data_IF_627717425764
#
_entry.id   IF_627717425764
#
_cell.length_a   1.000
_cell.length_b   1.000
_cell.length_c   1.000
_cell.angle_alpha   90.00
_cell.angle_beta   90.00
_cell.angle_gamma   90.00
#
_symmetry.space_group_name_H-M   'P 1'
#
loop_
_entity.id
_entity.type
_entity.pdbx_description
1 polymer ?
#
# COMPACT_ATOMS: atom_id res chain seq x y z
N UNK A 1 -2.56 -7.29 9.84
CA UNK A 1 -1.27 -7.35 9.97
C UNK A 1 -0.58 -8.45 9.89
N UNK A 2 -1.48 -10.03 10.37
CA UNK A 2 -0.39 -11.10 10.54
C UNK A 2 -0.69 -11.66 9.29
N UNK A 3 -2.02 -12.08 8.69
CA UNK A 3 -1.74 -12.08 7.13
C UNK A 3 -1.04 -11.37 6.06
N UNK A 4 -0.51 -10.37 6.61
CA UNK A 4 0.41 -9.57 5.79
C UNK A 4 2.38 -10.26 5.42
N UNK A 5 2.14 -10.68 6.95
CA UNK A 5 3.38 -10.88 7.39
C UNK A 5 4.09 -12.52 7.10
N UNK A 6 2.91 -13.54 7.10
CA UNK A 6 2.67 -14.74 6.89
C UNK A 6 1.20 -15.08 6.36
N UNK A 7 1.30 -14.89 5.20
CA UNK A 7 0.51 -14.74 3.74
C UNK A 7 -0.12 -15.98 3.71
N UNK A 8 0.65 -16.88 3.47
CA UNK A 8 0.29 -18.69 3.61
C UNK A 8 -0.01 -19.32 4.92
N UNK A 9 -0.56 -18.41 5.98
CA UNK A 9 -0.80 -18.75 7.51
C UNK A 9 -0.42 -20.06 7.70
N UNK A 10 0.78 -20.33 7.20
CA UNK A 10 2.03 -21.61 7.82
C UNK A 10 2.29 -21.48 9.18
N UNK A 11 2.30 -20.04 9.67
CA UNK A 11 2.83 -19.24 10.71
C UNK A 11 3.88 -19.33 11.27
N UNK A 12 5.19 -19.06 10.47
CA UNK A 12 6.08 -18.79 9.55
C UNK A 12 6.05 -17.36 9.16
N UNK A 13 6.66 -16.56 10.10
CA UNK A 13 6.99 -15.28 8.95
C UNK A 13 7.46 -15.34 7.23
N UNK A 14 7.22 -14.88 6.73
CA UNK A 14 7.10 -15.03 5.06
C UNK A 14 8.77 -14.34 4.69
N UNK A 15 9.01 -13.58 5.81
CA UNK A 15 9.97 -12.05 5.30
C UNK A 15 10.95 -12.19 6.62
N UNK A 16 11.64 -12.52 7.67
CA UNK A 16 12.10 -12.47 8.70
C UNK A 16 12.90 -11.05 8.92
N UNK A 17 13.78 -10.44 7.77
CA UNK A 17 14.36 -9.41 7.52
C UNK A 17 13.06 -8.20 8.09
N UNK A 18 12.03 -8.08 7.52
CA UNK A 18 11.29 -7.75 7.55
C UNK A 18 10.57 -7.16 8.98
N UNK A 19 10.27 -8.29 9.65
CA UNK A 19 9.63 -8.66 10.79
C UNK A 19 11.18 -7.80 11.94
N UNK A 20 12.02 -8.29 11.74
CA UNK A 20 13.28 -7.59 12.28
C UNK A 20 13.20 -5.77 12.09
N UNK A 21 13.16 -5.81 10.74
CA UNK A 21 12.88 -3.67 10.63
C UNK A 21 11.96 -3.36 11.38
N UNK A 22 11.16 -3.78 11.11
CA UNK A 22 9.72 -3.50 11.69
C UNK A 22 10.03 -3.16 13.54
N UNK A 23 10.61 -4.32 14.00
CA UNK A 23 10.96 -4.43 15.26
C UNK A 23 11.97 -3.39 15.78
N UNK A 24 12.74 -3.10 14.66
CA UNK A 24 13.99 -2.74 15.14
C UNK A 24 13.25 -0.69 15.37
N UNK A 25 12.64 -0.22 14.20
CA UNK A 25 12.02 1.03 13.76
C UNK A 25 10.75 1.09 14.30
N UNK A 26 10.11 0.19 15.38
CA UNK A 26 9.05 0.48 16.49
C UNK A 26 7.83 0.41 15.90
N UNK A 27 7.64 -0.12 14.59
CA UNK A 27 6.05 -0.21 13.74
C UNK A 27 5.33 -0.70 14.74
N UNK A 28 4.17 1.09 14.53
CA UNK A 28 3.02 1.25 15.24
C UNK A 28 1.53 1.40 14.77
N UNK A 29 0.45 0.78 14.93
CA UNK A 29 -0.22 1.23 14.51
C UNK A 29 -1.24 2.30 15.72
N UNK A 30 -1.83 2.92 15.75
CA UNK A 30 -2.88 3.86 16.69
C UNK A 30 -4.37 4.25 16.08
N UNK A 31 -4.63 3.05 16.83
CA UNK A 31 -6.45 2.92 16.64
C UNK A 31 -7.07 3.86 17.92
N UNK A 32 -7.73 4.13 17.26
CA UNK A 32 -9.06 5.25 17.64
C UNK A 32 -11.00 4.99 17.76
N UNK A 33 -10.96 5.42 18.69
CA UNK A 33 -12.24 5.65 18.11
C UNK A 33 -13.29 6.53 18.17
N UNK A 34 -12.62 8.00 18.26
CA UNK A 34 -13.17 9.94 18.19
C UNK A 34 -12.02 10.11 17.18
N UNK A 35 -12.18 10.76 16.80
CA UNK A 35 -11.28 11.88 16.50
C UNK A 35 -11.04 12.42 17.14
N UNK A 36 -11.00 12.81 18.32
CA UNK A 36 -10.80 14.05 19.39
C UNK A 36 -10.13 13.04 20.17
N UNK A 37 -9.84 11.94 19.71
CA UNK A 37 -8.21 10.75 20.63
C UNK A 37 -7.27 10.50 19.53
N UNK A 38 -7.23 11.34 18.69
CA UNK A 38 -5.87 11.44 17.76
C UNK A 38 -4.83 12.50 18.33
N UNK A 39 -3.96 11.99 18.63
CA UNK A 39 -3.16 12.80 19.30
C UNK A 39 -1.55 12.24 18.84
N UNK A 40 -0.92 11.76 18.44
CA UNK A 40 -0.03 11.23 18.14
C UNK A 40 0.11 11.51 16.33
N UNK A 41 1.14 11.48 15.89
CA UNK A 41 1.65 11.79 14.62
C UNK A 41 2.29 9.99 14.35
N UNK A 42 1.88 9.18 14.30
CA UNK A 42 1.99 7.83 13.35
C UNK A 42 0.94 7.84 12.64
N UNK A 43 0.85 6.32 12.32
CA UNK A 43 -0.11 5.75 11.46
C UNK A 43 -1.60 5.50 12.12
N UNK A 44 -2.38 5.71 11.58
CA UNK A 44 -3.52 5.67 12.50
C UNK A 44 -4.35 4.95 11.36
N UNK A 45 -5.99 4.14 12.18
CA UNK A 45 -6.63 3.73 12.08
C UNK A 45 -8.50 3.89 12.76
N UNK A 46 -8.98 4.85 11.97
CA UNK A 46 -10.21 4.88 12.59
C UNK A 46 -11.21 3.84 13.03
N UNK A 47 -11.97 3.95 13.79
CA UNK A 47 -13.16 2.81 14.45
C UNK A 47 -14.29 2.84 13.23
N UNK A 48 -14.90 4.14 12.36
CA UNK A 48 -15.28 4.50 11.45
C UNK A 48 -14.80 4.31 10.02
N UNK A 49 -13.58 3.86 9.76
CA UNK A 49 -12.89 3.30 8.90
C UNK A 49 -13.01 1.73 8.63
N UNK A 50 -13.04 1.36 9.81
CA UNK A 50 -12.39 0.07 9.67
C UNK A 50 -13.88 -0.98 9.33
N UNK A 51 -13.71 -1.72 8.25
CA UNK A 51 -14.93 -2.69 7.75
C UNK A 51 -14.70 -3.77 7.73
N UNK A 52 -14.76 -4.73 8.65
CA UNK A 52 -14.54 -6.36 8.63
C UNK A 52 -15.40 -7.01 7.33
N UNK A 53 -16.47 -6.35 7.61
CA UNK A 53 -17.96 -6.59 7.06
C UNK A 53 -17.92 -6.80 5.34
N UNK A 54 -16.51 -6.01 4.72
CA UNK A 54 -16.10 -5.80 3.56
C UNK A 54 -15.92 -7.03 2.83
N UNK A 55 -15.19 -7.72 3.64
CA UNK A 55 -14.22 -9.15 3.16
C UNK A 55 -15.39 -10.20 3.03
N UNK A 56 -16.38 -10.13 3.95
CA UNK A 56 -17.49 -11.46 3.63
C UNK A 56 -18.72 -11.13 2.88
N UNK A 57 -18.43 -9.67 2.30
CA UNK A 57 -19.85 -8.86 1.63
C UNK A 57 -18.99 -9.38 0.00
N UNK A 58 -18.47 -9.81 -0.45
CA UNK A 58 -17.75 -9.80 -1.85
C UNK A 58 -16.99 -8.83 -2.17
N UNK A 59 -16.65 -7.97 -1.40
CA UNK A 59 -16.03 -6.71 -1.61
C UNK A 59 -16.95 -5.55 -2.16
N UNK A 60 -17.80 -5.97 -1.36
CA UNK A 60 -19.17 -4.92 -2.26
C UNK A 60 -19.53 -3.82 -0.97
N UNK A 61 -19.56 -2.53 -1.25
CA UNK A 61 -19.64 -1.63 -0.12
C UNK A 61 -18.41 -0.76 0.41
N UNK A 62 -18.58 -0.12 1.61
CA UNK A 62 -17.36 1.05 1.76
C UNK A 62 -16.21 0.02 1.94
N UNK A 63 -15.18 0.60 1.88
CA UNK A 63 -13.82 -0.21 1.67
C UNK A 63 -13.27 -0.45 3.13
N UNK A 64 -13.05 -1.47 3.55
CA UNK A 64 -11.85 -1.79 4.90
C UNK A 64 -10.61 -0.94 4.80
N UNK A 65 -10.27 0.46 5.51
CA UNK A 65 -9.29 0.75 5.45
C UNK A 65 -8.40 0.30 6.20
N UNK A 66 -8.79 -0.63 7.10
CA UNK A 66 -7.43 -1.49 7.64
C UNK A 66 -6.73 -2.82 6.65
N UNK A 67 -6.87 -2.77 5.72
CA UNK A 67 -5.94 -3.14 4.31
C UNK A 67 -4.80 -2.39 4.36
N UNK A 68 -5.42 -0.78 3.64
CA UNK A 68 -4.15 0.41 3.71
C UNK A 68 -3.44 0.90 4.89
N UNK A 69 -4.23 0.95 6.23
CA UNK A 69 -3.56 1.34 7.19
C UNK A 69 -2.42 0.60 7.40
N UNK A 70 -2.75 -0.58 7.97
CA UNK A 70 -1.95 -1.51 8.29
C UNK A 70 -0.53 -1.63 7.46
N UNK A 71 -1.32 -1.75 5.54
CA UNK A 71 0.16 -2.14 4.79
C UNK A 71 0.84 -0.79 4.80
N UNK A 72 0.57 0.33 5.12
CA UNK A 72 1.53 1.54 5.14
C UNK A 72 2.44 1.57 6.19
N UNK A 73 1.91 1.07 7.42
CA UNK A 73 3.00 0.53 8.44
C UNK A 73 3.95 -0.29 8.34
N UNK A 74 3.59 -1.35 7.69
CA UNK A 74 4.61 -2.42 6.88
C UNK A 74 5.56 -1.76 5.70
N UNK A 75 4.90 -1.16 4.89
CA UNK A 75 5.36 -0.53 3.90
C UNK A 75 6.60 0.49 4.06
N UNK A 76 6.32 1.84 4.46
CA UNK A 76 7.15 2.48 5.59
C UNK A 76 7.97 2.01 6.30
N UNK A 77 7.65 1.42 7.54
CA UNK A 77 8.86 1.36 8.56
C UNK A 77 9.36 -0.03 8.20
N UNK A 78 8.91 -0.73 7.26
CA UNK A 78 9.75 -2.19 7.29
C UNK A 78 10.46 -2.48 5.87
N UNK A 79 9.52 -2.65 4.80
CA UNK A 79 10.31 -2.62 3.67
C UNK A 79 11.15 -1.20 3.02
N UNK A 80 10.66 -0.19 3.41
CA UNK A 80 11.30 1.03 3.17
C UNK A 80 12.65 1.31 3.65
N UNK A 81 12.82 0.54 4.90
CA UNK A 81 14.14 0.12 5.47
C UNK A 81 14.90 -1.06 5.29
N UNK A 82 14.18 -2.08 5.12
CA UNK A 82 14.74 -3.53 4.98
C UNK A 82 15.21 -3.32 3.89
N UNK A 83 15.17 -2.97 2.47
CA UNK A 83 15.44 -2.62 1.29
C UNK A 83 15.55 -1.21 0.69
N UNK A 84 16.26 -0.17 1.21
CA UNK A 84 16.61 1.17 1.55
C UNK A 84 16.77 1.74 -0.54
N UNK A 85 17.35 1.09 -1.15
CA UNK A 85 17.72 0.92 -2.57
C UNK A 85 16.46 0.99 -3.39
N UNK A 86 15.55 -0.17 -3.13
CA UNK A 86 14.62 -0.69 -3.74
C UNK A 86 13.46 0.08 -3.32
N UNK A 87 13.33 0.10 -1.99
CA UNK A 87 11.29 0.59 -1.45
C UNK A 87 11.34 1.50 -0.74
N UNK A 88 12.92 2.08 -0.73
CA UNK A 88 12.94 3.05 -0.07
C UNK A 88 12.35 4.71 -0.89
N UNK A 89 11.69 5.72 -0.09
CA UNK A 89 10.48 6.57 -0.37
C UNK A 89 11.02 7.63 -0.84
N UNK A 90 12.44 8.20 -1.16
CA UNK A 90 13.33 8.84 -0.59
C UNK A 90 14.31 8.44 -2.38
N UNK A 91 13.58 9.85 -3.09
CA UNK A 91 14.15 9.25 -4.96
C UNK A 91 15.48 9.35 -4.52
N UNK A 92 16.96 8.77 -5.45
CA UNK A 92 16.12 7.41 -6.29
C UNK A 92 16.07 6.61 -5.81
N UNK A 93 15.20 5.65 -5.71
CA UNK A 93 15.05 4.04 -5.60
C UNK A 93 14.25 3.57 -6.95
N UNK A 94 14.54 2.27 -7.06
CA UNK A 94 13.30 1.40 -7.97
C UNK A 94 11.70 1.83 -7.25
N UNK A 95 11.73 2.00 -6.53
CA UNK A 95 9.85 2.32 -5.92
C UNK A 95 9.75 3.75 -6.55
N UNK A 96 10.73 4.69 -6.71
CA UNK A 96 10.18 6.00 -6.61
C UNK A 96 10.80 6.25 -8.41
N UNK A 97 11.17 5.25 -9.17
CA UNK A 97 11.66 5.34 -10.31
C UNK A 97 10.35 5.08 -10.65
N UNK A 98 9.70 3.85 -10.27
CA UNK A 98 8.59 3.33 -10.94
C UNK A 98 7.61 4.24 -10.75
N UNK A 99 7.42 5.04 -9.93
CA UNK A 99 5.95 6.10 -9.54
C UNK A 99 6.43 7.08 -10.41
N UNK A 100 7.73 7.51 -10.99
CA UNK A 100 7.32 8.52 -11.54
C UNK A 100 7.37 8.12 -12.62
N UNK A 101 7.36 6.97 -13.38
CA UNK A 101 6.67 6.73 -14.46
C UNK A 101 5.20 6.43 -14.39
N UNK A 102 4.56 6.04 -13.41
CA UNK A 102 3.59 5.99 -13.33
C UNK A 102 2.52 7.73 -13.51
N UNK A 103 3.19 8.57 -12.53
CA UNK A 103 2.71 9.73 -12.74
C UNK A 103 2.92 10.58 -14.25
N UNK A 104 3.94 10.06 -14.78
CA UNK A 104 4.55 10.88 -16.32
C UNK A 104 5.57 11.51 -16.05
N UNK A 105 6.49 11.77 -14.72
CA UNK A 105 7.03 12.37 -14.90
C UNK A 105 7.64 12.56 -13.50
N UNK A 106 9.02 12.58 -12.62
CA UNK A 106 9.71 13.51 -11.69
C UNK A 106 9.40 14.51 -10.88
N UNK A 107 7.85 14.60 -9.95
CA UNK A 107 7.30 15.89 -9.67
C UNK A 107 7.33 15.41 -8.11
N UNK A 108 8.41 16.73 -7.26
CA UNK A 108 8.44 16.78 -5.91
C UNK A 108 6.75 17.49 -5.47
N UNK A 109 6.51 18.50 -6.40
CA UNK A 109 5.30 19.29 -6.39
C UNK A 109 4.12 18.48 -7.28
N UNK A 110 2.70 18.19 -6.11
CA UNK A 110 1.58 17.63 -7.34
C UNK A 110 1.47 18.32 -8.37
N UNK A 111 1.66 17.93 -10.00
CA UNK A 111 1.39 19.01 -10.93
C UNK A 111 -0.05 19.03 -11.72
N UNK A 112 -0.20 19.95 -12.05
CA UNK A 112 -1.84 20.71 -12.13
C UNK A 112 -1.57 21.14 -13.52
N UNK A 113 -2.27 20.25 -14.37
CA UNK A 113 -2.64 18.82 -14.34
C UNK A 113 -1.26 17.74 -14.87
N UNK A 114 -1.74 16.52 -14.05
CA UNK A 114 -0.89 15.56 -14.21
C UNK A 114 -0.65 15.11 -16.09
N UNK A 115 0.42 14.61 -16.38
CA UNK A 115 0.50 14.31 -18.05
C UNK A 115 -0.86 13.19 -18.12
N UNK A 116 -0.97 14.07 -19.58
CA UNK A 116 -2.34 12.44 -19.67
C UNK A 116 -2.45 11.21 -19.69
N UNK A 117 -0.93 11.50 -20.10
CA UNK A 117 -0.99 9.40 -19.79
C UNK A 117 -0.15 8.99 -18.38
N UNK A 118 -0.85 9.51 -17.38
CA UNK A 118 -0.67 9.17 -16.13
C UNK A 118 -1.68 8.18 -15.22
N UNK A 119 -1.57 7.25 -14.83
CA UNK A 119 -2.12 6.39 -14.70
C UNK A 119 -1.74 5.95 -12.78
N UNK A 120 -1.29 6.93 -12.09
CA UNK A 120 -1.11 7.78 -10.71
C UNK A 120 -1.47 8.66 -10.74
N UNK A 121 -2.67 9.19 -10.32
CA UNK A 121 -2.66 10.86 -10.05
C UNK A 121 -3.00 11.50 -9.10
N UNK A 122 -2.42 11.08 -7.55
CA UNK A 122 -2.53 11.04 -5.92
C UNK A 122 -2.43 12.81 -5.98
N UNK A 123 -3.79 13.44 -5.51
CA UNK A 123 -3.76 14.55 -5.53
C UNK A 123 -3.88 15.14 -3.85
N UNK A 124 -3.56 14.71 -2.73
CA UNK A 124 -3.62 15.50 -1.80
C UNK A 124 -2.52 16.15 -1.39
N UNK A 125 -2.66 17.51 -1.04
CA UNK A 125 -1.48 18.50 -1.31
C UNK A 125 -0.70 18.41 0.36
N UNK A 126 -0.93 17.40 1.09
CA UNK A 126 -0.50 17.54 2.44
C UNK A 126 0.25 16.09 2.04
N UNK A 127 0.23 15.56 1.37
CA UNK A 127 1.25 14.49 0.75
C UNK A 127 2.65 14.90 0.00
N UNK A 128 3.40 14.72 0.69
CA UNK A 128 4.83 14.97 0.24
C UNK A 128 5.25 13.83 -0.65
N UNK A 129 6.30 14.18 -1.53
CA UNK A 129 7.22 13.09 -2.32
C UNK A 129 7.01 11.53 -2.13
N UNK A 130 7.55 11.39 -0.61
CA UNK A 130 7.64 10.29 0.35
C UNK A 130 6.53 9.40 0.33
N UNK A 131 5.28 10.12 0.63
CA UNK A 131 4.09 9.54 1.25
C UNK A 131 3.23 9.31 0.00
N UNK A 132 4.01 10.16 -0.90
CA UNK A 132 3.09 9.21 -2.83
C UNK A 132 3.69 8.29 -2.78
N UNK A 133 4.98 8.00 -2.47
CA UNK A 133 5.51 6.79 -2.78
C UNK A 133 4.90 5.66 -2.15
N UNK A 134 4.92 6.03 -0.54
CA UNK A 134 4.18 5.06 -0.27
C UNK A 134 2.35 4.45 -0.79
N UNK A 135 1.70 5.53 -1.38
CA UNK A 135 -0.03 5.53 -1.68
C UNK A 135 0.42 4.71 -3.14
N UNK A 136 1.85 4.85 -3.73
CA UNK A 136 1.70 4.15 -5.14
C UNK A 136 1.75 3.08 -4.99
N UNK A 137 2.75 2.47 -3.52
CA UNK A 137 2.99 0.90 -3.71
C UNK A 137 1.75 0.23 -3.19
N UNK A 138 1.22 0.58 -2.04
CA UNK A 138 -0.23 0.11 -1.62
C UNK A 138 -1.24 0.02 -2.71
N UNK A 139 -1.71 1.21 -3.39
CA UNK A 139 -2.61 0.85 -4.92
C UNK A 139 -2.06 -0.41 -5.31
N UNK A 140 -1.72 -0.16 -6.10
CA UNK A 140 -0.59 -1.24 -6.78
C UNK A 140 -0.21 -2.55 -6.18
N UNK A 141 -0.03 -2.81 -4.83
CA UNK A 141 -0.28 -4.20 -4.33
C UNK A 141 -1.40 -4.67 -4.35
N UNK A 142 -2.36 -3.69 -3.33
CA UNK A 142 -4.14 -4.14 -3.25
C UNK A 142 -4.54 -4.22 -4.80
N UNK A 143 -4.84 -3.78 -5.76
CA UNK A 143 -4.93 -4.05 -7.15
C UNK A 143 -4.34 -5.39 -7.36
N UNK A 144 -2.90 -6.02 -7.10
CA UNK A 144 -2.70 -7.01 -7.40
C UNK A 144 -3.50 -8.32 -6.56
N UNK A 145 -3.61 -7.92 -5.55
CA UNK A 145 -4.18 -8.63 -4.92
C UNK A 145 -5.85 -8.80 -4.62
N UNK A 146 -6.43 -8.07 -5.93
CA UNK A 146 -7.58 -8.05 -6.26
C UNK A 146 -8.56 -7.36 -5.00
N UNK A 147 -8.44 -6.55 -4.38
CA UNK A 147 -8.83 -5.28 -3.59
C UNK A 147 -9.91 -4.33 -4.06
N UNK A 148 -9.11 -3.92 -5.26
CA UNK A 148 -9.86 -2.65 -5.90
C UNK A 148 -10.16 -3.23 -7.43
N UNK A 149 -10.87 -4.72 -7.03
CA UNK A 149 -11.50 -5.16 -8.59
C UNK A 149 -12.79 -4.54 -8.79
N UNK A 150 -13.57 -4.28 -7.81
CA UNK A 150 -14.83 -3.38 -7.73
C UNK A 150 -15.04 -1.54 -7.47
N UNK A 151 -13.88 -1.02 -7.44
CA UNK A 151 -13.46 0.29 -6.71
C UNK A 151 -13.14 1.32 -8.07
N UNK A 152 -13.33 0.86 -9.30
CA UNK A 152 -12.50 1.64 -10.11
C UNK A 152 -12.95 3.48 -10.41
N UNK A 153 -14.77 2.77 -9.91
CA UNK A 153 -15.29 4.13 -10.21
C UNK A 153 -15.03 5.23 -8.92
N UNK A 154 -14.35 4.74 -7.81
CA UNK A 154 -14.18 5.18 -6.47
C UNK A 154 -12.66 5.82 -6.92
N UNK A 155 -11.59 5.09 -7.13
CA UNK A 155 -10.29 5.21 -7.15
C UNK A 155 -9.62 5.99 -8.48
N UNK A 156 -10.42 5.88 -9.40
CA UNK A 156 -9.83 6.36 -11.30
C UNK A 156 -9.32 7.84 -10.78
N UNK A 157 -9.38 8.74 -10.04
CA UNK A 157 -8.96 10.12 -9.73
C UNK A 157 -7.67 9.91 -9.18
N UNK A 158 -7.33 8.94 -8.44
CA UNK A 158 -5.94 8.94 -8.48
C UNK A 158 -4.85 7.60 -8.83
N UNK A 159 -5.83 6.19 -9.43
CA UNK A 159 -5.23 5.29 -9.58
C UNK A 159 -6.27 4.46 -11.39
N UNK A 160 -5.25 4.00 -12.25
CA UNK A 160 -6.40 3.89 -13.31
C UNK A 160 -6.03 1.95 -13.34
N UNK A 161 -5.37 1.41 -12.45
CA UNK A 161 -4.87 0.04 -12.81
C UNK A 161 -5.51 -0.68 -11.17
N UNK A 162 -6.89 -1.43 -11.61
CA UNK A 162 -8.06 -1.45 -10.09
C UNK A 162 -7.84 -2.86 -10.30
N UNK A 163 -6.41 -3.58 -11.17
CA UNK A 163 -6.63 -5.21 -11.24
C UNK A 163 -5.31 -5.63 -11.59
N UNK A 164 -4.69 -7.32 -10.55
CA UNK A 164 -3.67 -7.79 -11.44
C UNK A 164 -3.32 -7.36 -13.08
N UNK A 165 -4.20 -7.83 -13.39
CA UNK A 165 -4.06 -7.91 -15.04
C UNK A 165 -3.81 -6.54 -15.73
N UNK A 166 -4.82 -5.67 -14.93
CA UNK A 166 -3.97 -3.97 -15.72
C UNK A 166 -2.71 -3.47 -15.10
N UNK A 167 -2.19 -3.97 -13.80
CA UNK A 167 -0.64 -3.44 -13.36
C UNK A 167 0.18 -4.29 -13.96
N UNK A 168 -0.21 -5.87 -14.37
CA UNK A 168 0.82 -6.29 -14.86
C UNK A 168 1.15 -6.10 -16.52
N UNK A 169 0.12 -5.69 -17.13
CA UNK A 169 0.74 -5.07 -18.59
C UNK A 169 0.93 -3.69 -18.93
N UNK A 170 0.12 -2.84 -17.45
CA UNK A 170 0.66 -0.95 -17.64
C UNK A 170 1.83 -1.36 -17.38
N UNK A 171 1.95 -1.24 -16.02
CA UNK A 171 3.08 -1.01 -15.30
C UNK A 171 4.18 -1.94 -14.77
N UNK A 172 4.95 -2.66 -15.37
CA UNK A 172 5.54 -3.83 -15.40
C UNK A 172 6.96 -3.25 -14.50
N UNK A 173 7.36 -2.11 -13.87
CA UNK A 173 8.18 -1.80 -13.42
C UNK A 173 7.87 -2.19 -12.09
N UNK A 174 6.55 -1.37 -11.27
CA UNK A 174 6.10 -2.00 -10.17
C UNK A 174 5.73 -3.27 -9.84
N UNK A 175 5.03 -4.13 -10.92
CA UNK A 175 4.80 -5.15 -11.09
C UNK A 175 5.87 -6.12 -10.77
N UNK A 176 6.96 -6.08 -11.60
CA UNK A 176 8.00 -6.87 -11.27
C UNK A 176 8.46 -7.11 -9.99
N UNK A 177 9.08 -5.75 -9.43
CA UNK A 177 9.25 -5.46 -8.34
C UNK A 177 8.30 -6.59 -7.00
N UNK A 178 7.15 -6.06 -6.94
CA UNK A 178 6.26 -6.71 -5.73
C UNK A 178 5.41 -8.24 -6.67
N UNK A 179 6.23 -8.47 -7.55
CA UNK A 179 6.19 -10.00 -7.68
C UNK A 179 7.90 -10.88 -7.70
N UNK A 180 9.04 -10.21 -7.32
CA UNK A 180 10.04 -10.55 -7.07
C UNK A 180 10.25 -11.52 -5.70
N UNK A 181 10.21 -12.36 -5.79
CA UNK A 181 10.42 -13.83 -4.85
C UNK A 181 11.18 -13.09 -3.68
N UNK A 182 11.87 -12.30 -3.80
CA UNK A 182 12.92 -12.15 -2.94
C UNK A 182 12.71 -11.58 -1.78
N UNK A 183 11.53 -10.80 -1.95
CA UNK A 183 11.19 -9.74 -0.77
C UNK A 183 9.68 -10.16 -0.45
N UNK A 184 9.32 -11.27 -0.82
CA UNK A 184 8.14 -12.07 -0.40
C UNK A 184 6.86 -10.94 -0.01
N UNK A 185 6.50 -10.19 -0.88
CA UNK A 185 5.68 -9.72 -0.70
C UNK A 185 3.85 -10.70 -0.84
N UNK A 186 2.40 -9.99 -0.48
CA UNK A 186 1.47 -11.09 -0.34
C UNK A 186 1.32 -11.21 -1.37
N UNK A 187 0.22 -12.84 -1.43
CA UNK A 187 0.13 -12.92 -2.70
C UNK A 187 -1.29 -13.24 -2.69
N UNK A 188 -2.07 -13.19 -1.57
CA UNK A 188 -3.33 -13.64 -1.01
C UNK A 188 -3.95 -12.12 -0.12
N UNK A 189 -4.85 -11.67 -0.45
CA UNK A 189 -5.45 -10.54 -0.11
C UNK A 189 -5.94 -10.59 1.53
N UNK A 190 -5.38 -10.01 2.76
CA UNK A 190 -5.94 -10.12 3.79
C UNK A 190 -7.21 -10.19 4.30
N UNK A 191 -7.85 -11.24 4.94
CA UNK A 191 -9.31 -10.90 4.84
C UNK A 191 -9.82 -11.07 6.49
N UNK A 192 -8.79 -10.65 7.12
CA UNK A 192 -9.18 -10.56 8.75
C UNK A 192 -9.45 -12.41 9.46
N UNK A 193 -9.24 -13.27 9.01
CA UNK A 193 -9.24 -14.68 9.35
C UNK A 193 -8.45 -15.41 10.20
N UNK A 194 -6.98 -14.66 10.43
CA UNK A 194 -5.96 -15.06 10.24
C UNK A 194 -6.31 -16.14 11.35
N UNK A 195 -6.12 -17.68 11.54
CA UNK A 195 -6.15 -18.36 12.46
C UNK A 195 -4.96 -19.19 13.14
N UNK A 196 -4.59 -18.94 14.29
CA UNK A 196 -3.37 -19.28 15.13
C UNK A 196 -3.91 -20.41 16.40
#
# INVERSE_FOLDING_TARGET
>A
MAQYLDNDEDGKVDNPLLIETLIENHAALFMWKKMSQVNLNAQDLGADESRPEWHTNGHIGQFDAALEEVWHVISHTGYAHAYPTVFGEEAPTQLTEAMDLARGGHFINIPHPYPIQAWYTYKDRTCEYECMAGEYIYWALTSMLGAQENRLQEISQEWDLNSNELVKITDKAIYSLLSNPEYSFPQSLPDGTYRR
#
